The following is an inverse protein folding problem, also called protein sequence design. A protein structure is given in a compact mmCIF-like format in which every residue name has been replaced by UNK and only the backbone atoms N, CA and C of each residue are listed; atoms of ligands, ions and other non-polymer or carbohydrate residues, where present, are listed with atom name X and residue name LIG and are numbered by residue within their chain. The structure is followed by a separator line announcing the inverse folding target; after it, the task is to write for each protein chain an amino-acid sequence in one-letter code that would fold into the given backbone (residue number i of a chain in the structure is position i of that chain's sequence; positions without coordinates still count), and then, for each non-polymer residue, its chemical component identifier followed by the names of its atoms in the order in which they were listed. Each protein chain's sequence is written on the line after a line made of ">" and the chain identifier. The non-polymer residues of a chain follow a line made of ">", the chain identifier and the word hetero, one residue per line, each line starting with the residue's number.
data_IF_429526506295
#
_entry.id   IF_429526506295
#
_cell.length_a   1.000
_cell.length_b   1.000
_cell.length_c   1.000
_cell.angle_alpha   90.00
_cell.angle_beta   90.00
_cell.angle_gamma   90.00
#
_symmetry.space_group_name_H-M   'P 1'
#
loop_
_entity.id
_entity.type
_entity.pdbx_description
1 polymer ?
#
# COMPACT_ATOMS: atom_id res chain seq x y z
N UNK A 1 13.81 -1.75 -4.46
CA UNK A 1 12.84 -1.69 -3.71
C UNK A 1 12.70 -0.88 -2.72
N UNK A 2 14.13 -1.65 -1.85
CA UNK A 2 14.01 -0.63 -0.46
C UNK A 2 14.83 0.72 -0.38
N UNK A 3 15.69 0.94 -1.48
CA UNK A 3 15.66 1.99 -1.67
C UNK A 3 14.97 3.19 -2.48
N UNK A 4 13.34 2.80 -2.60
CA UNK A 4 12.02 3.77 -3.27
C UNK A 4 11.68 3.62 -1.84
N UNK A 5 11.62 2.94 -1.11
CA UNK A 5 10.76 2.84 0.31
C UNK A 5 12.04 3.54 1.21
N UNK A 6 12.69 3.90 1.58
CA UNK A 6 13.64 4.75 2.24
C UNK A 6 13.51 6.11 1.94
N UNK A 7 13.40 6.29 0.54
CA UNK A 7 12.88 7.93 0.00
C UNK A 7 11.80 8.35 0.42
N UNK A 8 10.94 7.64 0.51
CA UNK A 8 9.68 7.90 0.77
C UNK A 8 9.56 8.13 2.38
N UNK A 9 10.14 7.13 2.86
CA UNK A 9 9.72 7.08 4.37
C UNK A 9 10.83 8.59 5.28
N UNK A 10 11.84 8.68 3.94
CA UNK A 10 12.84 10.46 4.68
C UNK A 10 11.67 11.51 3.96
N UNK A 11 10.96 11.16 2.77
CA UNK A 11 10.74 12.61 2.32
C UNK A 11 8.78 12.47 3.18
N UNK A 12 8.48 11.75 3.87
CA UNK A 12 7.21 11.74 5.02
C UNK A 12 7.85 12.47 5.93
N UNK A 13 9.27 12.17 7.02
CA UNK A 13 9.84 12.25 8.28
C UNK A 13 9.87 13.82 7.71
N UNK A 14 10.44 14.39 6.90
CA UNK A 14 10.85 15.99 6.21
C UNK A 14 9.61 16.50 6.62
N UNK A 15 8.71 16.30 5.65
CA UNK A 15 7.02 17.14 5.76
C UNK A 15 6.73 17.16 7.04
N UNK A 16 7.13 16.08 8.18
CA UNK A 16 6.54 15.97 9.39
C UNK A 16 7.18 16.89 10.30
N UNK A 17 8.54 17.11 10.07
CA UNK A 17 9.70 18.20 10.81
C UNK A 17 9.52 19.27 10.14
N UNK A 18 8.54 19.79 9.15
CA UNK A 18 8.33 20.72 7.89
C UNK A 18 7.30 21.32 8.67
N UNK A 19 6.05 20.74 8.95
CA UNK A 19 5.27 21.03 9.86
C UNK A 19 5.52 21.50 10.98
N UNK A 20 6.05 20.75 11.68
CA UNK A 20 6.78 21.10 13.06
C UNK A 20 6.86 22.54 13.43
N UNK A 21 7.97 23.48 12.44
CA UNK A 21 8.66 24.36 12.84
C UNK A 21 7.74 25.72 12.09
N UNK A 22 6.80 25.17 11.50
CA UNK A 22 5.41 26.72 11.17
C UNK A 22 5.47 27.49 11.53
N UNK A 23 6.00 28.65 11.08
CA UNK A 23 5.55 29.84 12.00
C UNK A 23 5.01 30.85 11.57
N UNK A 24 4.13 30.49 10.23
CA UNK A 24 3.50 31.41 9.49
C UNK A 24 2.17 30.87 8.55
N UNK A 25 1.13 31.54 7.84
CA UNK A 25 0.34 30.29 7.37
C UNK A 25 0.90 29.81 5.62
N UNK A 26 1.97 30.90 5.23
CA UNK A 26 2.82 30.84 3.89
C UNK A 26 3.17 29.10 3.92
N UNK A 27 3.93 28.68 4.99
CA UNK A 27 4.68 27.80 5.46
C UNK A 27 3.56 26.77 5.82
N UNK A 28 2.10 26.80 6.40
CA UNK A 28 1.65 25.71 7.11
C UNK A 28 0.93 25.33 5.24
N UNK A 29 0.77 26.05 4.52
CA UNK A 29 0.14 25.86 2.85
C UNK A 29 1.27 25.17 2.25
N UNK A 30 2.15 25.59 2.52
CA UNK A 30 3.50 24.74 1.88
C UNK A 30 3.96 23.26 2.82
N UNK A 31 3.59 23.09 3.63
CA UNK A 31 3.68 22.12 4.24
C UNK A 31 2.40 20.70 3.76
N UNK A 32 1.15 21.33 3.79
CA UNK A 32 0.16 21.04 3.36
C UNK A 32 0.22 20.23 1.51
N UNK A 33 1.14 21.33 1.14
CA UNK A 33 1.32 20.71 -0.58
C UNK A 33 2.25 19.91 -0.73
N UNK A 34 3.47 19.87 0.27
CA UNK A 34 4.07 18.89 0.37
C UNK A 34 3.81 17.64 0.10
N UNK A 35 3.19 17.60 1.40
CA UNK A 35 1.89 16.51 2.33
C UNK A 35 1.49 15.76 1.13
N UNK A 36 0.17 16.39 0.31
CA UNK A 36 -0.28 16.09 -0.44
C UNK A 36 0.40 15.37 -1.87
N UNK A 37 1.83 15.69 -2.02
CA UNK A 37 2.84 15.61 -3.05
C UNK A 37 3.23 14.14 -3.32
N UNK A 38 3.29 14.22 -1.19
CA UNK A 38 4.13 12.61 -1.32
C UNK A 38 2.65 11.58 -0.76
N UNK A 39 1.75 12.15 -1.01
CA UNK A 39 0.95 10.98 -0.94
C UNK A 39 0.44 10.74 -2.21
N UNK A 40 0.48 11.13 -3.12
CA UNK A 40 0.45 11.38 -4.65
C UNK A 40 1.62 10.25 -5.18
N UNK A 41 2.72 10.11 -4.86
CA UNK A 41 4.25 9.60 -5.22
C UNK A 41 3.50 8.05 -4.64
N UNK A 42 3.46 7.79 -3.07
CA UNK A 42 2.50 6.59 -2.68
C UNK A 42 1.49 5.96 -2.99
N UNK A 43 0.45 6.42 -3.63
CA UNK A 43 -0.30 5.98 -4.68
C UNK A 43 -0.03 5.61 -6.24
N UNK A 44 1.36 6.07 -6.33
CA UNK A 44 1.43 5.39 -7.53
C UNK A 44 2.62 4.32 -7.42
N UNK A 45 3.47 4.26 -6.33
CA UNK A 45 4.13 2.95 -5.84
C UNK A 45 3.17 1.54 -5.82
N UNK A 46 2.25 1.67 -5.56
CA UNK A 46 1.12 0.64 -4.67
C UNK A 46 1.69 -0.18 -6.34
N UNK A 47 1.50 -1.59 -6.56
CA UNK A 47 1.55 -2.36 -7.41
C UNK A 47 -0.06 -2.25 -7.88
N UNK A 48 -0.70 -1.87 -9.05
CA UNK A 48 -1.91 -1.61 -9.29
C UNK A 48 -2.79 -2.24 -9.18
N UNK A 49 -3.87 -2.34 -8.34
CA UNK A 49 -4.52 -3.29 -8.13
C UNK A 49 -5.09 -4.17 -9.20
N UNK A 50 -5.30 -3.71 -10.25
CA UNK A 50 -5.38 -4.82 -11.12
C UNK A 50 -3.99 -5.50 -11.75
N UNK A 51 -2.97 -5.10 -11.23
CA UNK A 51 -2.05 -6.32 -11.48
C UNK A 51 -2.12 -7.74 -10.66
N UNK A 52 -2.77 -6.92 -9.31
CA UNK A 52 -2.83 -8.42 -8.74
C UNK A 52 -4.08 -9.18 -8.93
N UNK A 53 -5.17 -8.58 -9.01
CA UNK A 53 -6.24 -9.04 -10.07
C UNK A 53 -5.77 -9.85 -11.48
N UNK A 54 -4.92 -9.51 -12.04
CA UNK A 54 -4.69 -9.97 -13.06
C UNK A 54 -4.13 -11.64 -12.86
N UNK A 55 -3.40 -11.55 -11.69
CA UNK A 55 -2.10 -12.34 -10.97
C UNK A 55 -3.17 -13.55 -10.56
N UNK A 56 -3.95 -13.25 -9.53
CA UNK A 56 -5.28 -13.88 -9.27
C UNK A 56 -5.72 -14.76 -10.41
N UNK A 57 -6.20 -13.97 -11.58
CA UNK A 57 -6.99 -14.32 -12.27
C UNK A 57 -6.26 -15.73 -13.53
N UNK A 58 -4.89 -15.21 -13.20
CA UNK A 58 -4.25 -16.48 -14.47
C UNK A 58 -3.93 -17.66 -13.43
N UNK A 59 -3.41 -17.36 -11.66
CA UNK A 59 -3.34 -18.68 -10.86
C UNK A 59 -4.82 -19.23 -10.84
N UNK A 60 -5.88 -19.05 -10.79
CA UNK A 60 -7.28 -19.88 -10.94
C UNK A 60 -7.51 -20.01 -12.26
N UNK A 61 -7.20 -19.52 -13.67
CA UNK A 61 -6.70 -20.44 -14.75
C UNK A 61 -6.04 -21.49 -14.93
N UNK A 62 -4.96 -21.07 -14.29
CA UNK A 62 -4.07 -22.19 -14.16
C UNK A 62 -4.01 -23.68 -13.76
N UNK A 63 -5.22 -23.17 -12.72
CA UNK A 63 -5.54 -24.30 -11.82
C UNK A 63 -7.18 -24.93 -12.43
N UNK A 64 -7.75 -24.38 -13.06
CA UNK A 64 -9.18 -24.83 -13.97
C UNK A 64 -7.80 -25.47 -15.26
N UNK A 65 -7.09 -25.06 -15.85
CA UNK A 65 -6.71 -25.94 -17.10
C UNK A 65 -6.06 -27.52 -16.51
N UNK A 66 -5.27 -27.08 -15.27
CA UNK A 66 -4.65 -28.36 -14.76
C UNK A 66 -5.69 -29.33 -14.08
N UNK A 67 -6.87 -28.82 -13.54
CA UNK A 67 -7.94 -29.73 -13.24
C UNK A 67 -8.45 -30.85 -14.55
N UNK A 68 -8.74 -29.52 -15.61
CA UNK A 68 -9.39 -29.77 -16.75
C UNK A 68 -8.47 -30.89 -17.27
N UNK A 69 -6.58 -30.76 -17.82
CA UNK A 69 -6.17 -31.60 -18.45
C UNK A 69 -5.72 -33.07 -17.41
N UNK A 70 -6.15 -32.81 -16.23
CA UNK A 70 -5.83 -34.51 -15.52
C UNK A 70 -7.02 -35.01 -14.93
N UNK A 71 -8.53 -34.61 -15.33
CA UNK A 71 -9.73 -34.74 -15.13
C UNK A 71 -9.88 -35.78 -16.44
N UNK A 72 -9.12 -35.00 -17.91
CA UNK A 72 -9.42 -36.11 -18.99
C UNK A 72 -8.05 -37.05 -19.33
N UNK A 73 -6.70 -37.07 -18.51
CA UNK A 73 -6.08 -38.04 -18.42
C UNK A 73 -7.11 -39.09 -17.05
N UNK A 74 -7.83 -38.79 -16.19
CA UNK A 74 -8.47 -39.86 -15.37
C UNK A 74 -9.94 -40.45 -15.99
N UNK A 75 -9.90 -40.10 -17.48
CA UNK A 75 -11.55 -40.56 -17.44
C UNK A 75 -11.52 -42.11 -18.00
N UNK A 76 -12.50 -42.92 -17.80
CA UNK A 76 -12.24 -44.08 -18.64
C UNK A 76 -12.51 -44.14 -19.80
N UNK A 77 -11.57 -44.21 -20.27
CA UNK A 77 -12.04 -45.05 -22.13
C UNK A 77 -10.59 -43.64 -22.53
N UNK A 78 -10.13 -42.90 -21.55
CA UNK A 78 -9.40 -41.69 -22.40
C UNK A 78 -7.92 -42.51 -22.76
N UNK A 79 -7.20 -41.31 -23.32
CA UNK A 79 -6.25 -41.62 -23.40
C UNK A 79 -5.04 -42.06 -22.76
N UNK A 80 -5.06 -41.93 -21.12
CA UNK A 80 -4.53 -42.09 -20.33
C UNK A 80 -4.85 -43.53 -19.99
N UNK A 81 -5.95 -44.12 -19.94
CA UNK A 81 -5.89 -45.64 -20.39
C UNK A 81 -5.74 -46.37 -21.39
N UNK A 82 -5.68 -45.78 -22.25
CA UNK A 82 -4.97 -46.33 -23.85
C UNK A 82 -3.47 -46.61 -23.67
N UNK A 83 -2.96 -45.59 -22.42
CA UNK A 83 -1.03 -45.29 -22.44
C UNK A 83 -0.87 -46.45 -21.49
N UNK A 84 -1.88 -47.13 -20.80
CA UNK A 84 -1.24 -47.98 -19.52
C UNK A 84 -1.25 -47.34 -18.17
N UNK A 85 -1.44 -45.81 -18.15
CA UNK A 85 -1.20 -45.19 -16.49
C UNK A 85 -2.37 -45.65 -15.64
N UNK A 86 -1.29 -46.48 -14.68
CA UNK A 86 -2.09 -46.41 -13.54
C UNK A 86 -2.81 -45.56 -12.81
N UNK A 87 -4.03 -45.19 -12.41
CA UNK A 87 -5.25 -44.88 -12.18
C UNK A 87 -5.05 -44.42 -10.70
N UNK A 88 -4.26 -44.89 -9.82
CA UNK A 88 -3.91 -44.46 -8.44
C UNK A 88 -2.57 -43.44 -8.75
N UNK A 89 -1.77 -44.00 -9.63
CA UNK A 89 -0.41 -42.69 -9.65
C UNK A 89 -0.73 -41.57 -10.58
N UNK A 90 -1.89 -41.57 -11.36
CA UNK A 90 -2.78 -40.55 -11.91
C UNK A 90 -3.35 -39.27 -11.36
N UNK A 91 -4.05 -39.78 -10.33
CA UNK A 91 -4.53 -39.47 -9.06
C UNK A 91 -3.92 -38.78 -8.51
N UNK A 92 -3.03 -39.25 -8.22
CA UNK A 92 -1.55 -38.97 -7.27
C UNK A 92 -0.93 -37.46 -7.87
N UNK A 93 -0.28 -37.47 -9.16
CA UNK A 93 0.24 -36.52 -9.76
C UNK A 93 -0.72 -35.60 -9.31
N UNK A 94 -2.06 -35.81 -10.05
CA UNK A 94 -3.39 -34.51 -9.49
C UNK A 94 -3.19 -34.04 -8.72
N UNK A 95 -3.54 -34.63 -7.50
CA UNK A 95 -3.30 -33.72 -6.17
C UNK A 95 -2.02 -33.41 -6.09
N UNK A 96 -0.54 -33.78 -6.17
CA UNK A 96 0.66 -33.36 -5.66
C UNK A 96 0.54 -31.90 -6.95
N UNK A 97 -0.12 -31.43 -8.17
CA UNK A 97 0.23 -30.99 -9.05
C UNK A 97 -0.42 -29.42 -8.72
N UNK A 98 -2.04 -30.16 -8.13
CA UNK A 98 -2.92 -29.34 -7.39
C UNK A 98 -2.66 -28.20 -6.10
N UNK A 99 -1.88 -28.90 -5.86
CA UNK A 99 -1.96 -28.78 -3.90
C UNK A 99 -0.21 -28.03 -4.29
N UNK A 100 0.85 -28.35 -5.23
CA UNK A 100 1.65 -27.38 -5.51
C UNK A 100 1.59 -25.59 -6.07
N UNK A 101 0.32 -25.70 -7.32
CA UNK A 101 0.02 -24.76 -7.51
C UNK A 101 -0.85 -23.97 -6.52
N UNK A 102 -1.59 -24.48 -5.53
CA UNK A 102 -2.07 -23.80 -4.76
C UNK A 102 -0.82 -23.28 -3.98
N UNK A 103 -0.15 -24.14 -3.33
CA UNK A 103 1.37 -23.50 -2.71
C UNK A 103 1.51 -22.25 -3.48
N UNK A 104 1.93 -22.45 -4.74
CA UNK A 104 3.31 -21.01 -5.40
C UNK A 104 2.00 -20.22 -5.28
N UNK A 105 0.85 -20.64 -5.71
CA UNK A 105 -0.51 -19.28 -5.79
C UNK A 105 -0.52 -18.50 -4.39
N UNK A 106 -0.94 -19.00 -3.72
CA UNK A 106 -1.23 -18.93 -2.16
C UNK A 106 0.09 -17.71 -1.31
N UNK A 107 1.08 -18.38 -1.14
CA UNK A 107 2.32 -18.22 -0.72
C UNK A 107 2.44 -16.63 -1.05
N UNK A 108 2.65 -16.15 -2.26
CA UNK A 108 3.47 -14.68 -2.53
C UNK A 108 1.67 -14.06 -2.77
N UNK A 109 0.54 -14.34 -2.46
CA UNK A 109 -0.89 -13.95 -2.27
C UNK A 109 -0.95 -13.70 -0.80
N UNK A 110 -0.57 -14.23 0.37
CA UNK A 110 -0.52 -13.84 1.56
C UNK A 110 0.85 -12.62 1.78
N UNK A 111 2.06 -13.35 1.54
CA UNK A 111 3.11 -11.99 1.32
C UNK A 111 2.76 -10.83 0.77
N UNK A 112 2.19 -10.78 -0.65
CA UNK A 112 1.39 -9.32 -0.61
C UNK A 112 0.32 -8.66 -0.22
N UNK A 113 -0.88 -9.85 0.71
CA UNK A 113 -1.46 -8.96 1.29
C UNK A 113 -1.09 -8.47 2.40
N UNK A 114 -0.39 -9.09 3.16
CA UNK A 114 0.52 -9.02 4.71
C UNK A 114 1.23 -7.41 4.52
N UNK A 115 1.89 -6.99 3.14
CA UNK A 115 2.81 -6.45 2.76
C UNK A 115 1.82 -5.08 2.53
N UNK A 116 1.00 -4.94 1.81
CA UNK A 116 -0.60 -4.33 1.75
C UNK A 116 -0.96 -4.12 2.79
N UNK A 117 -1.14 -4.65 4.12
CA UNK A 117 -1.95 -4.05 5.09
C UNK A 117 -0.87 -3.50 5.66
N UNK A 118 0.03 -3.92 6.57
CA UNK A 118 1.25 -3.36 7.08
C UNK A 118 1.58 -1.98 6.45
N UNK A 119 1.72 -1.83 5.05
CA UNK A 119 1.76 -0.61 4.15
C UNK A 119 0.52 0.53 4.51
N UNK A 120 -1.01 0.31 4.41
CA UNK A 120 -1.85 0.88 4.91
C UNK A 120 -1.82 1.09 6.39
N UNK A 121 -1.72 0.45 7.09
CA UNK A 121 -1.22 0.70 8.78
C UNK A 121 -0.50 1.94 8.61
N UNK A 122 0.76 2.14 8.30
CA UNK A 122 1.73 2.92 7.88
C UNK A 122 1.56 4.36 7.87
N UNK A 123 0.84 4.21 6.20
CA UNK A 123 0.19 4.96 5.85
C UNK A 123 -0.79 5.77 6.49
N UNK A 124 -1.98 5.49 7.81
CA UNK A 124 -2.50 5.76 8.58
C UNK A 124 -2.07 6.68 10.06
N UNK A 125 -0.90 5.64 10.11
CA UNK A 125 -0.42 6.21 11.35
C UNK A 125 -0.06 7.62 10.92
N UNK A 126 0.71 7.50 9.70
CA UNK A 126 1.57 8.58 9.47
C UNK A 126 0.54 10.03 9.39
N UNK A 127 -0.48 9.74 8.76
CA UNK A 127 -1.79 10.86 8.28
C UNK A 127 -2.13 11.23 9.74
N UNK A 128 -2.29 10.50 10.67
CA UNK A 128 -2.61 10.55 11.71
C UNK A 128 -1.51 11.74 12.12
N UNK A 129 -0.40 11.37 12.65
CA UNK A 129 0.33 12.06 12.77
C UNK A 129 0.49 13.59 12.23
N UNK A 130 0.59 13.49 11.22
CA UNK A 130 0.30 14.75 10.26
C UNK A 130 -0.81 15.55 10.60
N UNK A 131 -1.87 15.20 10.81
CA UNK A 131 -3.01 15.91 11.35
C UNK A 131 -3.10 16.78 12.70
N UNK A 132 -2.40 15.49 13.59
CA UNK A 132 -1.84 16.14 15.00
C UNK A 132 -1.00 17.55 14.85
N UNK A 133 0.25 17.20 14.25
CA UNK A 133 0.90 17.97 14.23
C UNK A 133 0.16 19.70 13.45
N UNK A 134 -0.38 18.77 12.31
CA UNK A 134 -1.10 20.68 11.91
C UNK A 134 -2.15 21.37 12.79
N UNK A 135 -2.80 20.70 13.34
CA UNK A 135 -3.78 20.82 14.40
C UNK A 135 -2.91 21.93 15.59
N UNK A 136 -1.62 21.45 15.92
CA UNK A 136 -0.43 22.54 16.80
C UNK A 136 -0.14 23.14 15.86
N UNK A 137 0.00 23.40 14.75
CA UNK A 137 0.85 24.39 13.98
C UNK A 137 -0.53 25.29 14.25
N UNK A 138 -1.58 25.63 13.57
CA UNK A 138 -2.60 26.24 13.52
C UNK A 138 -2.99 27.09 14.87
N UNK A 139 -2.81 26.21 15.78
CA UNK A 139 -3.02 26.77 17.10
C UNK A 139 -2.40 27.77 17.48
N UNK A 140 -1.25 27.56 17.25
CA UNK A 140 0.25 28.25 17.72
C UNK A 140 0.47 29.78 16.70
N UNK A 141 -0.14 29.45 15.35
CA UNK A 141 -0.31 30.74 14.74
C UNK A 141 -1.73 31.59 15.15
N UNK A 142 -2.94 30.86 15.98
CA UNK A 142 -3.67 31.74 16.18
C UNK A 142 -3.84 32.23 17.11
N UNK A 143 -3.18 31.45 18.33
CA UNK A 143 -2.47 32.38 19.48
C UNK A 143 -1.68 33.43 19.61
N UNK A 144 -1.05 33.61 18.23
CA UNK A 144 0.08 34.50 17.62
C UNK A 144 -0.60 35.81 17.30
N UNK A 145 -1.63 35.36 16.34
CA UNK A 145 -2.34 36.39 15.68
C UNK A 145 -3.61 37.03 17.22
N UNK A 146 -3.62 36.14 17.88
CA UNK A 146 -4.73 36.75 19.21
C UNK A 146 -4.26 37.57 19.92
N UNK A 147 -2.67 37.29 20.35
CA UNK A 147 -1.83 38.10 21.22
C UNK A 147 -1.08 39.22 20.27
N UNK A 148 -1.17 39.31 18.81
CA UNK A 148 -0.78 40.60 17.88
C UNK A 148 -2.13 41.66 18.14
N UNK A 149 -3.58 41.12 18.05
CA UNK A 149 -4.65 41.63 18.25
C UNK A 149 -4.98 42.53 19.18
N UNK A 150 -4.15 41.66 20.27
CA UNK A 150 -4.11 41.93 22.00
C UNK A 150 -3.14 43.34 21.90
N UNK A 151 -1.71 43.71 21.21
CA UNK A 151 -1.50 44.61 21.74
C UNK A 151 -1.73 46.05 21.26
N UNK A 152 -2.55 47.14 22.20
CA UNK A 152 -2.54 48.04 21.29
C UNK A 152 -1.12 49.12 20.80
N UNK A 153 -1.81 49.61 19.80
CA UNK A 153 -0.91 50.59 19.47
C UNK A 153 -0.26 51.61 20.03
N UNK A 154 1.05 51.06 21.19
CA UNK A 154 1.98 52.38 21.64
C UNK A 154 2.48 52.84 20.56
N UNK A 155 2.14 54.55 20.84
CA UNK A 155 2.87 55.06 20.33
C UNK A 155 2.56 55.89 18.95
N UNK A 156 1.62 56.61 18.62
CA UNK A 156 1.68 57.98 17.97
C UNK A 156 2.19 59.15 18.97
N UNK A 157 3.10 59.75 19.34
CA UNK A 157 3.14 60.73 19.99
C UNK A 157 2.75 62.05 18.93
N UNK A 158 2.13 62.60 19.09
CA UNK A 158 1.50 63.77 18.06
C UNK A 158 2.47 64.94 18.64
N UNK A 159 3.32 65.48 17.42
CA UNK A 159 3.88 66.90 18.09
C UNK A 159 3.18 68.08 18.37
#
# INVERSE_FOLDING_TARGET
>A
MWAVRDERDRLAAECLGAIAVVDNEAGLAQARRNWMSVGRQDRRALPSVLLYLAWTQLGIAMVICVINALSWLAESGGPGEISGADPATARFCLLAIAAGLVFITLLPMVAATTEAIRSLQRARTKRREFATREAEAVSRLDARRSAESAMPSASSPSP
#
